data_IF_033978647333
#
_entry.id   IF_033978647333
#
_cell.length_a   1.000
_cell.length_b   1.000
_cell.length_c   1.000
_cell.angle_alpha   90.00
_cell.angle_beta   90.00
_cell.angle_gamma   90.00
#
_symmetry.space_group_name_H-M   'P 1'
#
loop_
_entity.id
_entity.type
_entity.pdbx_description
1 polymer ?
#
# COMPACT_ATOMS: atom_id res chain seq x y z
N UNK A 1 14.26 18.85 4.73
CA UNK A 1 13.18 20.29 4.64
C UNK A 1 13.10 21.08 5.74
N UNK A 2 12.91 22.23 5.25
CA UNK A 2 12.43 23.31 6.59
C UNK A 2 11.27 23.08 6.95
N UNK A 3 11.19 23.52 8.28
CA UNK A 3 9.33 22.63 9.16
C UNK A 3 8.30 23.80 8.48
N UNK A 4 8.73 24.67 8.22
CA UNK A 4 7.89 26.12 7.60
C UNK A 4 7.07 25.35 5.75
N UNK A 5 8.01 24.60 5.48
CA UNK A 5 7.78 23.92 4.05
C UNK A 5 6.45 22.87 4.54
N UNK A 6 7.30 22.39 5.25
CA UNK A 6 6.39 21.07 5.92
C UNK A 6 4.82 21.55 6.46
N UNK A 7 4.73 22.53 7.24
CA UNK A 7 3.67 23.02 8.14
C UNK A 7 2.67 23.53 6.59
N UNK A 8 3.21 24.42 5.66
CA UNK A 8 2.70 25.15 4.35
C UNK A 8 1.41 23.57 4.23
N UNK A 9 2.44 22.74 3.15
CA UNK A 9 2.14 21.39 2.89
C UNK A 9 0.39 20.91 3.49
N UNK A 10 0.96 20.73 4.74
CA UNK A 10 -0.58 20.15 5.83
C UNK A 10 -1.40 21.12 5.83
N UNK A 11 -1.20 22.45 5.62
CA UNK A 11 -2.03 23.15 5.57
C UNK A 11 -3.06 23.30 4.72
N UNK A 12 -2.45 23.06 2.93
CA UNK A 12 -3.08 22.82 1.97
C UNK A 12 -3.98 21.12 2.05
N UNK A 13 -2.94 20.45 1.92
CA UNK A 13 -3.79 18.89 2.47
C UNK A 13 -5.16 19.42 2.90
N UNK A 14 -5.10 18.99 4.33
CA UNK A 14 -6.32 19.82 5.11
C UNK A 14 -7.30 20.50 4.90
N UNK A 15 -7.05 21.36 3.44
CA UNK A 15 -7.87 22.70 3.05
C UNK A 15 -8.34 21.92 2.00
N UNK A 16 -8.33 20.50 1.38
CA UNK A 16 -8.84 20.12 0.16
C UNK A 16 -9.85 18.87 0.67
N UNK A 17 -10.93 19.25 0.04
CA UNK A 17 -12.37 18.47 0.30
C UNK A 17 -12.38 17.42 -0.94
N UNK A 18 -11.94 16.57 -0.36
CA UNK A 18 -12.44 15.13 -1.67
C UNK A 18 -13.63 14.56 -1.93
N UNK A 19 -14.27 15.26 -0.75
CA UNK A 19 -15.82 15.17 -1.72
C UNK A 19 -16.25 15.63 -2.63
N UNK A 20 -15.62 17.06 -2.70
CA UNK A 20 -16.18 18.10 -3.48
C UNK A 20 -15.76 17.68 -5.07
N UNK A 21 -14.42 17.09 -4.90
CA UNK A 21 -13.45 16.86 -6.09
C UNK A 21 -14.05 15.48 -7.05
N UNK A 22 -14.11 14.17 -6.42
CA UNK A 22 -14.15 12.79 -6.40
C UNK A 22 -15.97 12.55 -6.64
N UNK A 23 -16.55 13.40 -6.03
CA UNK A 23 -18.35 13.50 -5.35
C UNK A 23 -18.19 11.75 -4.71
N UNK A 24 -17.35 11.10 -4.57
CA UNK A 24 -17.15 9.85 -3.46
C UNK A 24 -18.07 9.89 -1.93
N UNK A 25 -19.56 9.72 -2.02
CA UNK A 25 -20.01 10.01 -0.75
C UNK A 25 -19.26 9.94 0.85
N UNK A 26 -18.43 8.37 0.49
CA UNK A 26 -17.91 8.04 1.52
C UNK A 26 -16.60 9.24 2.26
N UNK A 27 -16.31 10.08 1.52
CA UNK A 27 -15.65 11.06 1.99
C UNK A 27 -16.06 12.46 2.36
N UNK A 28 -17.62 12.52 2.40
CA UNK A 28 -18.08 13.57 2.80
C UNK A 28 -18.06 14.20 4.02
N UNK A 29 -18.22 13.38 5.26
CA UNK A 29 -18.36 13.11 6.47
C UNK A 29 -17.35 13.53 6.89
N UNK A 30 -16.03 12.73 6.43
CA UNK A 30 -14.76 12.10 7.06
C UNK A 30 -13.89 13.41 7.62
N UNK A 31 -13.54 13.89 8.87
CA UNK A 31 -12.84 14.88 9.24
C UNK A 31 -11.22 14.04 8.95
N UNK A 32 -10.83 15.45 8.23
CA UNK A 32 -9.23 15.48 7.47
C UNK A 32 -8.44 15.94 8.57
N UNK A 33 -7.97 14.38 8.43
CA UNK A 33 -6.45 14.49 9.46
C UNK A 33 -5.43 14.07 8.51
N UNK A 34 -4.26 14.65 9.16
CA UNK A 34 -2.81 14.25 8.49
C UNK A 34 -1.94 12.80 9.73
N UNK A 35 -1.84 12.07 8.84
CA UNK A 35 -1.40 10.46 9.73
C UNK A 35 0.28 10.88 9.24
N UNK A 36 0.94 10.34 10.02
CA UNK A 36 2.66 10.23 9.65
C UNK A 36 3.51 8.95 10.86
N UNK A 37 3.71 8.04 10.06
CA UNK A 37 4.33 6.72 10.50
C UNK A 37 6.05 6.75 10.54
N UNK A 38 6.53 6.50 11.23
CA UNK A 38 8.25 6.35 10.85
C UNK A 38 8.50 5.96 10.05
N UNK A 39 9.36 6.13 9.18
CA UNK A 39 10.12 5.94 8.00
C UNK A 39 10.81 4.17 8.39
N UNK A 40 10.56 3.62 7.09
CA UNK A 40 11.01 2.01 7.33
C UNK A 40 11.51 2.01 6.42
N UNK A 41 13.48 1.43 6.73
CA UNK A 41 14.21 1.09 6.15
C UNK A 41 14.80 -0.24 6.25
N UNK A 42 15.21 -0.42 4.61
CA UNK A 42 15.81 -2.34 4.99
C UNK A 42 17.39 -1.80 5.38
N UNK A 43 17.81 -0.72 5.74
CA UNK A 43 19.68 -0.44 5.89
C UNK A 43 20.54 -1.03 5.35
N UNK A 44 20.00 -2.01 3.53
CA UNK A 44 21.10 -1.68 2.87
C UNK A 44 21.06 -1.57 1.58
N UNK A 45 19.83 -0.28 1.17
CA UNK A 45 19.26 -0.44 -0.14
C UNK A 45 18.30 -1.33 -0.99
N UNK A 46 18.27 -2.51 -0.15
CA UNK A 46 17.18 -3.12 -0.68
C UNK A 46 15.50 -2.82 -0.73
N UNK A 47 14.74 -2.95 -1.16
CA UNK A 47 13.42 -2.55 -1.16
C UNK A 47 12.84 -3.23 -0.25
N UNK A 48 11.54 -2.59 0.32
CA UNK A 48 10.56 -3.32 0.94
C UNK A 48 9.71 -3.87 0.43
N UNK A 49 9.33 -5.22 0.86
CA UNK A 49 8.60 -5.65 0.18
C UNK A 49 7.10 -5.32 0.50
N UNK A 50 6.07 -5.14 -0.17
CA UNK A 50 4.32 -4.71 0.26
C UNK A 50 3.49 -5.65 -0.05
N UNK A 51 3.03 -5.75 0.95
CA UNK A 51 1.71 -6.58 1.75
C UNK A 51 0.53 -6.05 1.46
N UNK A 52 -0.34 -6.39 0.11
CA UNK A 52 -1.49 -6.40 0.12
C UNK A 52 -2.36 -7.42 1.05
N UNK A 53 -3.27 -6.71 1.45
CA UNK A 53 -4.61 -7.95 2.44
C UNK A 53 -5.66 -7.28 1.49
N UNK A 54 -6.32 -8.46 0.43
CA UNK A 54 -7.87 -7.86 0.18
C UNK A 54 -8.69 -8.63 1.10
N UNK A 55 -9.49 -7.37 1.63
CA UNK A 55 -10.82 -8.29 2.46
C UNK A 55 -12.22 -7.42 1.38
N UNK A 56 -12.70 -8.76 1.54
CA UNK A 56 -14.40 -8.82 1.19
C UNK A 56 -15.51 -9.31 2.41
N UNK A 57 -16.28 -7.87 2.48
CA UNK A 57 -17.09 -8.22 3.76
C UNK A 57 -16.39 -8.68 5.33
N UNK A 58 -15.39 -8.18 5.68
CA UNK A 58 -14.75 -8.05 6.57
C UNK A 58 -13.80 -8.86 6.35
N UNK A 59 -13.35 -10.43 5.77
CA UNK A 59 -13.04 -11.42 5.95
C UNK A 59 -11.39 -11.38 4.75
N UNK A 60 -10.53 -11.51 4.79
CA UNK A 60 -9.29 -11.69 4.06
C UNK A 60 -9.61 -12.74 2.92
N UNK A 61 -8.86 -12.82 1.99
CA UNK A 61 -9.11 -13.66 0.65
C UNK A 61 -7.86 -13.67 -0.01
N UNK A 62 -7.44 -12.95 -0.22
CA UNK A 62 -6.09 -12.80 -0.81
C UNK A 62 -5.08 -11.68 -0.36
N UNK A 63 -3.77 -12.28 -0.12
CA UNK A 63 -2.83 -11.29 -0.01
C UNK A 63 -1.96 -11.22 -1.89
N UNK A 64 -1.41 -9.86 -1.56
CA UNK A 64 -0.56 -9.85 -3.25
C UNK A 64 0.61 -9.04 -2.11
N UNK A 65 2.11 -10.01 -2.66
CA UNK A 65 3.42 -9.53 -2.40
C UNK A 65 4.05 -8.91 -3.85
N UNK A 66 4.62 -7.76 -3.21
CA UNK A 66 5.07 -6.78 -4.29
C UNK A 66 6.49 -6.26 -4.55
N UNK A 67 7.31 -7.19 -4.52
CA UNK A 67 9.11 -7.12 -5.08
C UNK A 67 9.19 -6.46 -5.94
N UNK A 68 10.90 -6.43 -5.82
CA UNK A 68 11.62 -5.28 -6.95
C UNK A 68 11.21 -4.15 -7.49
N UNK A 69 10.62 -3.42 -6.45
CA UNK A 69 9.70 -1.81 -6.49
C UNK A 69 10.93 -1.24 -7.32
N UNK A 70 11.86 -1.10 -7.72
CA UNK A 70 12.61 -0.43 -8.64
C UNK A 70 12.36 -0.68 -10.01
N UNK A 71 12.03 0.42 -10.31
CA UNK A 71 11.68 1.37 -11.81
C UNK A 71 10.29 0.73 -12.12
N UNK A 72 10.30 -0.41 -13.60
CA UNK A 72 9.20 -0.13 -13.81
C UNK A 72 8.78 -2.22 -14.02
N UNK A 73 9.83 -2.84 -13.24
CA UNK A 73 10.15 -3.81 -12.72
C UNK A 73 9.25 -5.13 -11.52
N UNK A 74 8.48 -3.72 -11.03
CA UNK A 74 7.31 -4.82 -9.87
C UNK A 74 7.08 -5.90 -10.18
N UNK A 75 7.27 -6.63 -9.46
CA UNK A 75 7.00 -8.00 -9.53
C UNK A 75 5.60 -8.24 -8.32
N UNK A 76 4.65 -8.83 -9.03
CA UNK A 76 3.29 -9.41 -8.46
C UNK A 76 3.10 -10.52 -8.24
N UNK A 77 3.08 -10.80 -6.82
CA UNK A 77 2.55 -12.36 -6.92
C UNK A 77 1.42 -12.57 -5.57
N UNK A 78 0.18 -13.28 -5.59
CA UNK A 78 -1.13 -13.60 -5.25
C UNK A 78 -0.98 -15.03 -4.10
N UNK A 79 -1.53 -14.68 -3.04
CA UNK A 79 -1.83 -16.41 -1.97
C UNK A 79 -2.77 -16.10 -1.91
N UNK A 80 -3.40 -17.20 -1.34
CA UNK A 80 -4.36 -17.27 -0.40
C UNK A 80 -4.08 -16.72 1.80
N UNK A 81 -5.05 -17.13 1.90
CA UNK A 81 -5.07 -17.20 3.65
C UNK A 81 -3.91 -17.85 4.32
N UNK A 82 -4.05 -19.27 3.19
CA UNK A 82 -2.77 -20.58 3.87
C UNK A 82 -1.91 -20.23 3.17
N UNK A 83 -1.34 -19.00 2.87
CA UNK A 83 0.11 -18.96 1.75
C UNK A 83 0.41 -19.94 0.71
N UNK A 84 -1.20 -20.44 0.13
CA UNK A 84 -0.95 -20.98 -1.24
C UNK A 84 -1.42 -20.35 -2.71
N UNK A 85 0.42 -19.95 -3.21
CA UNK A 85 0.22 -19.16 -4.27
C UNK A 85 -1.04 -19.36 -5.59
N UNK A 86 -1.76 -18.40 -6.28
CA UNK A 86 -2.79 -18.79 -6.72
C UNK A 86 -2.29 -18.01 -7.85
N UNK A 87 -3.01 -18.84 -9.21
CA UNK A 87 -3.08 -18.26 -10.28
C UNK A 87 -3.29 -17.34 -11.63
N UNK A 88 -3.03 -16.06 -10.60
CA UNK A 88 -4.28 -14.92 -10.53
C UNK A 88 -2.55 -13.94 -11.44
N UNK A 89 -2.81 -13.21 -11.96
CA UNK A 89 -1.47 -12.10 -12.13
C UNK A 89 -2.30 -10.74 -13.02
N UNK A 90 -1.73 -10.12 -12.62
CA UNK A 90 -1.40 -8.71 -13.88
C UNK A 90 -0.36 -8.74 -14.95
N UNK A 91 -1.41 -8.53 -16.03
CA UNK A 91 -0.66 -8.65 -17.16
C UNK A 91 0.69 -7.68 -17.65
N UNK A 92 0.57 -6.61 -17.12
CA UNK A 92 1.59 -5.30 -16.68
C UNK A 92 2.46 -5.67 -15.61
N UNK A 93 2.27 -7.03 -15.47
CA UNK A 93 3.80 -7.04 -14.01
C UNK A 93 4.36 -8.74 -14.13
N UNK A 94 5.45 -8.63 -14.02
CA UNK A 94 5.77 -10.01 -14.07
C UNK A 94 5.61 -10.64 -12.56
N UNK A 95 5.56 -11.93 -12.55
CA UNK A 95 5.39 -12.58 -11.47
C UNK A 95 6.83 -13.05 -10.53
N UNK A 96 6.66 -12.63 -9.36
CA UNK A 96 8.07 -12.84 -8.31
C UNK A 96 8.12 -14.37 -7.92
N UNK A 97 9.28 -14.25 -7.34
CA UNK A 97 9.32 -15.48 -7.10
C UNK A 97 9.04 -16.02 -5.48
N UNK A 98 8.57 -17.49 -5.62
CA UNK A 98 7.43 -17.65 -4.37
C UNK A 98 8.47 -17.09 -3.25
N UNK A 99 8.04 -16.12 -2.21
CA UNK A 99 8.66 -15.73 -0.82
C UNK A 99 8.00 -16.33 0.36
N UNK A 100 8.38 -16.84 1.15
CA UNK A 100 8.13 -17.50 2.87
C UNK A 100 6.91 -16.28 3.23
N UNK A 101 6.39 -17.01 4.28
CA UNK A 101 5.56 -15.77 4.82
C UNK A 101 5.73 -15.55 6.09
N UNK A 102 5.75 -14.19 6.20
CA UNK A 102 6.29 -13.31 7.42
C UNK A 102 5.68 -13.58 8.32
N UNK A 103 6.27 -13.80 9.31
CA UNK A 103 5.95 -14.23 11.31
C UNK A 103 4.77 -13.52 11.27
N UNK A 104 4.54 -11.79 11.17
CA UNK A 104 3.80 -11.27 11.82
C UNK A 104 2.64 -10.97 10.97
N UNK A 105 2.11 -11.71 9.85
CA UNK A 105 0.85 -12.12 8.79
C UNK A 105 -0.25 -13.07 9.22
N UNK A 106 -0.50 -12.74 10.86
CA UNK A 106 -1.37 -13.62 11.01
C UNK A 106 -2.71 -13.95 10.33
#
# INVERSE_FOLDING_TARGET
>A
HSEKKIKKLIRQWLNVDFYLITRERQYKNIERKVIAEEFLDSGGGSQLVDYKVYCFNGKPHMIQVISERSGFNQEHTYYDCDWKKLSVYRKEYSEGKAEEKPDNLS
#
